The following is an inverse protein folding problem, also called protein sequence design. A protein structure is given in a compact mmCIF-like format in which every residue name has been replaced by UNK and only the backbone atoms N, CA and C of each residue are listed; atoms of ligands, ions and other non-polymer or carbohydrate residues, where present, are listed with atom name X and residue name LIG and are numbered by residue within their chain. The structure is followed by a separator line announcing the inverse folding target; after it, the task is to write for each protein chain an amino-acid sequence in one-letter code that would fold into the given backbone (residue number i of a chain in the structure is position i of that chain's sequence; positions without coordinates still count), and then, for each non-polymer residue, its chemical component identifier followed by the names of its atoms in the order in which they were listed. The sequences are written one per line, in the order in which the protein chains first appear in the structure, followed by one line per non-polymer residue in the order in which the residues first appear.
data_IF_383265339984
#
_entry.id   IF_383265339984
#
_cell.length_a   1.000
_cell.length_b   1.000
_cell.length_c   1.000
_cell.angle_alpha   90.00
_cell.angle_beta   90.00
_cell.angle_gamma   90.00
#
_symmetry.space_group_name_H-M   'P 1'
#
loop_
_entity.id
_entity.type
_entity.pdbx_description
1 polymer ?
#
# COMPACT_ATOMS: atom_id res chain seq x y z
N UNK A 1 37.74 27.64 59.81
CA UNK A 1 39.07 27.08 59.78
C UNK A 1 38.92 25.38 59.83
N UNK A 2 39.73 24.83 59.24
CA UNK A 2 40.64 24.50 58.48
C UNK A 2 39.99 23.56 57.52
N UNK A 3 40.63 23.38 55.82
CA UNK A 3 42.31 23.16 55.76
C UNK A 3 42.27 22.38 53.91
N UNK A 4 42.80 23.38 53.22
CA UNK A 4 43.89 23.30 52.51
C UNK A 4 44.79 21.77 52.15
N UNK A 5 44.99 21.85 51.23
CA UNK A 5 45.85 22.62 50.04
C UNK A 5 45.88 21.67 48.73
N UNK A 6 46.31 22.17 47.26
CA UNK A 6 46.56 21.84 46.51
C UNK A 6 47.42 21.22 46.20
N UNK A 7 48.57 20.46 45.45
CA UNK A 7 48.55 20.92 43.55
C UNK A 7 48.87 20.05 42.62
N UNK A 8 49.26 20.38 41.50
CA UNK A 8 49.55 19.65 40.37
C UNK A 8 49.43 19.03 39.23
N UNK A 9 49.40 19.58 38.13
CA UNK A 9 49.01 18.92 36.55
C UNK A 9 50.36 18.29 35.99
N UNK A 10 50.15 18.45 34.55
CA UNK A 10 49.26 17.94 33.63
C UNK A 10 48.92 16.76 32.59
N UNK A 11 48.67 16.92 31.59
CA UNK A 11 48.32 16.56 30.31
C UNK A 11 47.12 16.37 29.14
N UNK A 12 46.93 17.30 28.49
CA UNK A 12 46.77 17.16 27.01
C UNK A 12 45.70 15.98 26.89
N UNK A 13 44.72 16.19 25.39
CA UNK A 13 44.07 15.72 24.56
C UNK A 13 42.14 15.74 24.99
N UNK A 14 41.52 16.09 23.95
CA UNK A 14 41.40 16.11 22.67
C UNK A 14 40.05 16.38 22.19
N UNK A 15 40.41 17.37 21.23
CA UNK A 15 39.02 17.42 20.86
C UNK A 15 38.25 16.26 19.72
N UNK A 16 36.76 16.06 20.14
CA UNK A 16 36.53 15.47 18.48
C UNK A 16 35.14 15.32 18.49
N UNK A 17 34.07 16.04 19.39
CA UNK A 17 33.02 15.56 19.08
C UNK A 17 32.17 16.58 18.25
N UNK A 18 32.63 17.48 17.49
CA UNK A 18 32.27 18.54 16.64
C UNK A 18 32.22 18.11 15.16
N UNK A 19 33.52 16.90 15.05
CA UNK A 19 33.57 17.24 13.47
C UNK A 19 32.74 16.02 13.08
N UNK A 20 31.68 15.26 13.79
CA UNK A 20 30.82 13.74 12.92
C UNK A 20 29.34 14.52 12.93
N UNK A 21 29.19 15.74 13.51
CA UNK A 21 27.74 16.11 13.38
C UNK A 21 27.86 17.25 12.13
N UNK A 22 29.39 17.45 11.75
CA UNK A 22 29.21 18.45 10.96
C UNK A 22 29.32 17.67 9.28
N UNK A 23 30.00 16.81 9.41
CA UNK A 23 29.91 15.83 8.25
C UNK A 23 28.57 15.25 7.63
N UNK A 24 27.62 15.03 8.45
CA UNK A 24 26.46 14.28 8.32
C UNK A 24 25.78 15.77 7.95
N UNK A 25 25.89 16.90 8.13
CA UNK A 25 25.06 18.22 7.70
C UNK A 25 25.95 18.26 6.37
N UNK A 26 27.08 18.48 6.12
CA UNK A 26 27.83 18.49 4.69
C UNK A 26 27.86 17.36 3.78
N UNK A 27 27.34 16.23 4.25
CA UNK A 27 27.07 15.15 3.08
C UNK A 27 25.65 15.25 2.71
N UNK A 28 24.69 15.76 3.89
CA UNK A 28 22.86 15.44 3.39
C UNK A 28 22.92 17.40 2.16
N UNK A 29 24.01 18.17 2.56
CA UNK A 29 23.98 19.68 1.77
C UNK A 29 25.06 18.93 0.09
N UNK A 30 25.89 18.09 0.16
CA UNK A 30 26.67 17.70 -0.80
C UNK A 30 25.24 17.20 -1.65
N UNK A 31 24.77 16.51 -1.29
CA UNK A 31 23.41 14.83 -1.95
C UNK A 31 22.57 16.21 -2.79
N UNK A 32 21.96 17.60 -1.74
CA UNK A 32 21.08 18.44 -1.75
C UNK A 32 21.82 18.59 -3.31
N UNK A 33 23.14 19.35 -3.33
CA UNK A 33 24.28 20.00 -4.36
C UNK A 33 23.80 18.99 -5.47
N UNK A 34 24.56 18.03 -5.58
CA UNK A 34 24.22 17.15 -6.79
C UNK A 34 23.04 16.65 -7.01
N UNK A 35 21.92 16.68 -6.44
CA UNK A 35 20.31 16.69 -7.38
C UNK A 35 19.84 17.91 -8.06
N UNK A 36 20.48 18.99 -7.86
CA UNK A 36 20.27 20.40 -8.09
C UNK A 36 20.71 20.31 -9.48
N UNK A 37 21.58 19.37 -9.88
CA UNK A 37 21.91 19.77 -11.47
C UNK A 37 21.69 18.55 -12.40
N UNK A 38 20.87 17.61 -11.94
CA UNK A 38 20.24 16.47 -12.65
C UNK A 38 18.79 16.19 -12.49
N UNK A 39 18.12 16.39 -13.32
CA UNK A 39 16.63 16.17 -13.37
C UNK A 39 16.09 14.56 -13.22
N UNK A 40 17.45 13.65 -13.21
CA UNK A 40 16.67 12.25 -13.45
C UNK A 40 17.11 11.52 -11.97
N UNK A 41 17.64 12.41 -11.30
CA UNK A 41 18.54 11.82 -10.01
C UNK A 41 17.18 12.17 -9.18
N UNK A 42 16.32 13.31 -9.42
CA UNK A 42 15.37 13.43 -8.51
C UNK A 42 14.26 12.77 -8.63
N UNK A 43 14.10 12.25 -10.17
CA UNK A 43 12.40 11.53 -10.35
C UNK A 43 13.09 9.85 -9.94
N UNK A 44 14.30 9.22 -9.39
CA UNK A 44 14.35 7.69 -9.41
C UNK A 44 13.88 7.90 -7.88
N UNK A 45 14.92 9.28 -6.83
CA UNK A 45 14.39 9.66 -5.43
C UNK A 45 13.17 10.08 -5.11
N UNK A 46 12.25 10.22 -5.99
CA UNK A 46 10.92 9.96 -5.25
C UNK A 46 10.39 8.84 -5.97
N UNK A 47 10.76 8.31 -6.64
CA UNK A 47 9.92 6.94 -6.69
C UNK A 47 10.27 5.76 -5.31
N UNK A 48 11.40 6.01 -5.12
CA UNK A 48 11.84 4.92 -3.91
C UNK A 48 11.40 5.48 -2.41
N UNK A 49 10.68 6.97 -2.40
CA UNK A 49 10.07 7.36 -1.35
C UNK A 49 8.89 6.71 -1.52
N UNK A 50 8.27 7.02 -2.89
CA UNK A 50 6.60 6.83 -3.37
C UNK A 50 6.28 5.05 -2.81
N UNK A 51 7.18 4.36 -3.14
CA UNK A 51 7.26 2.93 -3.06
C UNK A 51 7.55 2.67 -1.69
N UNK A 52 8.32 3.29 -1.22
CA UNK A 52 8.49 3.13 0.78
C UNK A 52 7.10 3.38 1.67
N UNK A 53 6.12 4.46 0.75
CA UNK A 53 4.83 5.29 1.83
C UNK A 53 3.91 3.82 1.80
N UNK A 54 3.34 3.08 0.14
CA UNK A 54 2.41 1.93 0.08
C UNK A 54 2.83 1.39 1.10
N UNK A 55 4.13 0.84 1.57
CA UNK A 55 4.16 -0.41 2.21
C UNK A 55 4.00 0.05 3.92
N UNK A 56 4.45 1.27 3.64
CA UNK A 56 4.21 2.03 5.58
C UNK A 56 2.93 1.98 5.62
N UNK A 57 1.70 2.29 4.65
CA UNK A 57 0.57 2.22 4.64
C UNK A 57 -0.19 1.11 4.49
N UNK A 58 0.41 -0.16 3.90
CA UNK A 58 -0.34 -1.07 4.26
C UNK A 58 0.11 -1.93 5.52
N UNK A 59 1.28 -1.96 6.56
CA UNK A 59 1.77 -1.86 7.36
C UNK A 59 0.83 -1.44 9.02
N UNK A 60 0.26 0.39 8.66
CA UNK A 60 -0.80 0.57 8.94
C UNK A 60 -1.61 0.18 8.93
N UNK A 61 -2.69 -0.10 7.81
CA UNK A 61 -4.15 -0.51 7.55
C UNK A 61 -3.82 -1.87 8.56
N UNK A 62 -3.08 -2.78 8.11
CA UNK A 62 -3.10 -4.36 8.66
C UNK A 62 -2.83 -4.52 10.56
N UNK A 63 -2.60 -2.81 11.05
CA UNK A 63 -2.15 -2.48 12.47
C UNK A 63 -3.71 -2.65 13.04
N UNK A 64 -4.13 -1.37 12.12
CA UNK A 64 -5.72 -0.80 12.47
C UNK A 64 -6.65 -2.26 12.32
N UNK A 65 -6.76 -2.73 11.23
CA UNK A 65 -7.33 -4.24 11.09
C UNK A 65 -7.20 -5.29 12.28
N UNK A 66 -5.92 -5.27 12.50
CA UNK A 66 -6.13 -6.34 13.87
C UNK A 66 -6.82 -5.48 15.18
N UNK A 67 -6.65 -4.45 15.20
CA UNK A 67 -7.51 -3.74 16.34
C UNK A 67 -8.61 -4.31 16.63
N UNK A 68 -9.50 -4.52 17.61
CA UNK A 68 -10.53 -4.61 18.19
C UNK A 68 -10.90 -3.33 17.63
N UNK A 69 -12.62 -3.54 17.03
CA UNK A 69 -13.59 -2.34 16.58
C UNK A 69 -14.90 -2.14 16.10
N UNK A 70 -15.47 -1.51 16.84
CA UNK A 70 -17.03 -1.91 16.35
C UNK A 70 -17.48 -1.04 15.92
N UNK A 71 -18.77 -1.13 14.60
CA UNK A 71 -19.26 0.48 13.87
C UNK A 71 -19.94 0.95 14.71
N UNK A 72 -19.78 2.74 14.37
CA UNK A 72 -20.91 3.45 15.03
C UNK A 72 -21.67 3.78 13.88
N UNK A 73 -21.87 2.94 12.80
CA UNK A 73 -22.25 3.70 11.76
C UNK A 73 -23.73 3.05 11.85
N UNK A 74 -25.01 3.20 11.41
CA UNK A 74 -26.26 3.03 11.16
C UNK A 74 -26.27 2.49 9.68
N UNK A 75 -27.16 1.49 9.34
CA UNK A 75 -27.53 0.57 8.68
C UNK A 75 -27.55 1.14 7.08
N UNK A 76 -28.01 1.98 7.12
CA UNK A 76 -28.82 2.89 6.00
C UNK A 76 -27.65 3.58 5.65
N UNK A 77 -25.77 3.89 6.21
CA UNK A 77 -24.77 4.34 5.75
C UNK A 77 -23.92 3.11 4.79
N UNK A 78 -24.76 2.14 4.80
CA UNK A 78 -23.85 0.80 3.99
C UNK A 78 -24.88 0.54 3.23
N UNK A 79 -26.09 0.56 3.17
CA UNK A 79 -27.54 -0.19 2.03
C UNK A 79 -28.41 -0.06 3.08
N UNK A 80 -29.35 0.99 1.83
CA UNK A 80 -30.80 0.79 2.30
C UNK A 80 -31.66 0.05 1.78
N UNK A 81 -32.42 -0.73 1.88
CA UNK A 81 -33.02 -2.49 1.22
C UNK A 81 -34.92 -1.31 1.47
N UNK A 82 -35.25 -1.31 0.38
CA UNK A 82 -36.56 -0.77 0.19
C UNK A 82 -37.72 -1.69 0.24
N UNK A 83 -37.54 -2.71 0.85
CA UNK A 83 -38.77 -3.90 1.38
C UNK A 83 -38.74 -3.93 2.89
N UNK A 84 -39.79 -4.66 2.81
CA UNK A 84 -40.59 -5.40 4.19
C UNK A 84 -39.19 -5.72 4.90
N UNK A 85 -39.65 -5.77 6.67
CA UNK A 85 -38.93 -6.97 7.28
C UNK A 85 -39.32 -8.07 6.92
N UNK A 86 -38.76 -8.99 7.09
CA UNK A 86 -39.33 -10.64 7.22
C UNK A 86 -38.47 -11.77 8.38
N UNK A 87 -39.35 -12.35 8.84
CA UNK A 87 -38.61 -12.90 9.74
C UNK A 87 -37.69 -13.91 9.21
N UNK A 88 -36.39 -14.09 9.33
CA UNK A 88 -35.13 -15.19 9.45
C UNK A 88 -34.98 -15.50 10.65
N UNK A 89 -35.56 -17.18 10.84
CA UNK A 89 -35.83 -17.74 12.14
C UNK A 89 -36.28 -17.15 13.23
N UNK A 90 -35.84 -16.58 14.16
CA UNK A 90 -36.13 -15.87 15.20
C UNK A 90 -36.10 -13.99 15.57
N UNK A 91 -35.34 -14.15 14.10
CA UNK A 91 -34.63 -12.36 13.97
C UNK A 91 -35.86 -11.59 12.97
N UNK A 92 -35.56 -10.06 12.97
CA UNK A 92 -36.49 -9.66 11.94
C UNK A 92 -36.05 -8.84 11.38
N UNK A 93 -35.78 -8.80 9.99
CA UNK A 93 -34.52 -8.39 9.03
C UNK A 93 -34.96 -8.37 7.60
N UNK A 94 -34.20 -7.25 7.02
CA UNK A 94 -34.56 -6.70 5.67
C UNK A 94 -34.87 -8.05 4.82
N UNK A 95 -36.12 -8.13 3.81
CA UNK A 95 -36.12 -9.07 3.18
C UNK A 95 -35.02 -9.45 2.21
N UNK A 96 -34.42 -8.53 1.44
CA UNK A 96 -33.61 -8.60 0.25
C UNK A 96 -32.59 -8.97 0.59
N UNK A 97 -32.03 -9.10 2.24
CA UNK A 97 -31.35 -9.43 3.05
C UNK A 97 -31.19 -11.28 3.26
N UNK A 98 -32.10 -11.39 3.26
CA UNK A 98 -32.39 -13.01 3.64
C UNK A 98 -31.40 -13.58 3.12
N UNK A 99 -31.56 -13.28 1.35
CA UNK A 99 -30.55 -14.35 0.72
C UNK A 99 -28.90 -14.59 0.24
N UNK A 100 -28.43 -13.14 1.59
CA UNK A 100 -27.23 -13.47 1.68
C UNK A 100 -27.11 -14.36 3.43
N UNK A 101 -28.19 -13.80 4.17
CA UNK A 101 -27.82 -15.12 5.42
C UNK A 101 -28.10 -16.79 5.39
N UNK A 102 -29.47 -16.54 4.27
CA UNK A 102 -29.36 -17.91 3.24
C UNK A 102 -27.90 -18.48 3.26
N UNK A 103 -27.25 -17.75 2.34
CA UNK A 103 -26.23 -18.21 1.73
C UNK A 103 -24.74 -18.29 2.67
N UNK A 104 -24.72 -18.09 3.26
CA UNK A 104 -24.11 -17.89 4.75
C UNK A 104 -24.49 -19.15 5.66
N UNK A 105 -25.69 -19.16 6.19
CA UNK A 105 -26.21 -20.49 6.57
C UNK A 105 -25.36 -21.96 6.36
N UNK A 106 -26.47 -22.49 5.35
CA UNK A 106 -26.12 -23.30 4.31
C UNK A 106 -24.68 -23.41 3.67
N UNK A 107 -23.85 -22.48 3.78
CA UNK A 107 -22.45 -22.55 3.86
C UNK A 107 -21.53 -23.40 5.30
N UNK A 108 -22.02 -22.22 6.40
CA UNK A 108 -21.18 -22.83 7.63
C UNK A 108 -22.23 -22.67 8.53
N UNK A 109 -23.28 -23.47 8.74
CA UNK A 109 -24.27 -24.11 9.95
C UNK A 109 -25.18 -22.91 10.91
N UNK A 110 -26.06 -22.91 11.23
CA UNK A 110 -26.99 -22.46 11.56
C UNK A 110 -26.47 -21.41 13.38
N UNK A 111 -26.55 -20.48 13.58
CA UNK A 111 -26.23 -19.51 14.75
C UNK A 111 -27.20 -19.26 15.52
N UNK A 112 -28.87 -19.68 15.34
CA UNK A 112 -29.57 -19.39 16.00
C UNK A 112 -29.95 -20.15 17.40
N UNK A 113 -28.89 -21.00 17.32
CA UNK A 113 -28.51 -21.54 19.10
C UNK A 113 -27.78 -20.88 20.04
N UNK A 114 -27.06 -20.22 19.21
CA UNK A 114 -26.16 -19.26 20.05
C UNK A 114 -26.09 -17.66 20.69
N UNK A 115 -26.77 -17.34 19.90
CA UNK A 115 -27.29 -15.41 20.46
C UNK A 115 -27.69 -15.31 21.95
N UNK A 116 -26.93 -15.11 22.96
CA UNK A 116 -27.27 -14.59 24.00
C UNK A 116 -27.61 -13.44 24.51
N UNK A 117 -27.63 -12.51 24.04
CA UNK A 117 -27.85 -10.93 23.77
C UNK A 117 -29.72 -10.39 23.37
N UNK A 118 -30.54 -11.52 22.92
CA UNK A 118 -31.96 -10.86 22.91
C UNK A 118 -32.28 -11.43 21.65
N UNK A 119 -33.59 -10.87 21.10
CA UNK A 119 -33.59 -11.09 19.59
C UNK A 119 -33.47 -9.78 19.21
N UNK A 120 -34.28 -8.55 19.73
CA UNK A 120 -34.04 -7.47 19.21
C UNK A 120 -32.56 -6.97 18.96
N UNK A 121 -31.44 -7.06 19.80
CA UNK A 121 -30.01 -6.75 19.18
C UNK A 121 -29.67 -7.53 18.11
N UNK A 122 -29.81 -9.45 17.93
CA UNK A 122 -29.76 -9.99 16.97
C UNK A 122 -30.25 -9.82 15.96
N UNK A 123 -31.49 -9.07 15.91
CA UNK A 123 -32.43 -8.12 14.81
C UNK A 123 -31.32 -7.04 14.12
N UNK A 124 -31.31 -6.45 15.04
CA UNK A 124 -30.02 -5.52 14.68
C UNK A 124 -28.76 -5.47 13.76
N UNK A 125 -28.20 -6.72 14.75
CA UNK A 125 -26.40 -6.47 13.87
C UNK A 125 -26.84 -7.59 12.92
N UNK A 126 -28.26 -8.95 12.38
CA UNK A 126 -28.71 -9.33 11.11
C UNK A 126 -28.71 -8.07 9.95
N UNK A 127 -29.75 -7.21 10.62
CA UNK A 127 -29.70 -5.82 9.74
C UNK A 127 -28.58 -5.20 9.13
N UNK A 128 -27.99 -4.97 10.16
CA UNK A 128 -26.30 -4.42 9.56
C UNK A 128 -25.95 -5.17 8.90
N UNK A 129 -25.74 -6.28 9.54
CA UNK A 129 -24.76 -7.90 8.18
C UNK A 129 -25.47 -7.31 7.03
N UNK A 130 -26.58 -7.22 6.66
CA UNK A 130 -27.40 -7.75 6.03
C UNK A 130 -27.01 -6.57 4.52
N UNK A 131 -26.97 -5.24 5.51
CA UNK A 131 -26.56 -3.73 4.72
C UNK A 131 -25.14 -4.01 4.61
N UNK A 132 -24.29 -4.23 5.11
CA UNK A 132 -22.91 -4.67 4.62
C UNK A 132 -22.42 -5.71 3.27
N UNK A 133 -22.91 -7.08 3.82
CA UNK A 133 -22.99 -7.75 2.25
C UNK A 133 -23.68 -6.95 1.20
N UNK A 134 -24.77 -6.57 1.17
CA UNK A 134 -25.20 -5.72 -0.03
C UNK A 134 -24.01 -4.86 -0.51
N UNK A 135 -23.59 -3.95 0.28
CA UNK A 135 -22.55 -3.09 0.21
C UNK A 135 -21.76 -3.44 -0.38
N UNK A 136 -20.93 -4.86 0.09
CA UNK A 136 -19.97 -5.83 -0.25
C UNK A 136 -19.93 -6.28 -1.94
N UNK A 137 -21.44 -6.72 -1.90
CA UNK A 137 -21.84 -6.82 -3.74
C UNK A 137 -22.21 -6.05 -4.41
N UNK A 138 -22.27 -4.88 -4.12
CA UNK A 138 -22.42 -3.91 -5.21
C UNK A 138 -21.41 -2.50 -5.33
N UNK A 139 -20.44 -2.63 -4.24
CA UNK A 139 -19.23 -2.28 -4.61
C UNK A 139 -18.44 -2.96 -5.32
N UNK A 140 -17.67 -2.62 -6.56
CA UNK A 140 -17.09 -2.77 -7.87
C UNK A 140 -15.39 -3.15 -7.01
N UNK A 141 -14.57 -4.19 -7.46
CA UNK A 141 -13.59 -4.23 -6.81
C UNK A 141 -12.42 -3.07 -6.89
N UNK A 142 -12.82 -2.46 -7.96
CA UNK A 142 -11.48 -1.15 -8.22
C UNK A 142 -12.22 0.05 -7.41
N UNK A 143 -13.39 0.06 -6.66
CA UNK A 143 -13.78 0.98 -6.13
C UNK A 143 -13.68 0.56 -4.33
N UNK A 144 -13.17 -0.60 -4.29
CA UNK A 144 -12.88 -0.49 -2.63
C UNK A 144 -11.34 0.02 -2.17
N UNK A 145 -12.23 1.00 -0.93
CA UNK A 145 -11.39 1.72 -0.10
C UNK A 145 -10.29 1.08 0.79
N UNK A 146 -9.47 1.39 1.68
CA UNK A 146 -9.34 1.15 2.61
C UNK A 146 -10.47 1.28 3.76
N UNK A 147 -11.39 2.35 4.09
CA UNK A 147 -12.37 2.72 4.54
C UNK A 147 -13.63 1.69 4.54
N UNK A 148 -13.72 1.55 3.44
CA UNK A 148 -14.94 0.41 3.43
C UNK A 148 -14.46 -0.80 3.77
N UNK A 149 -13.37 -1.20 3.77
CA UNK A 149 -12.51 -2.68 4.29
C UNK A 149 -12.88 -2.53 5.87
N UNK A 150 -12.61 -1.80 6.67
CA UNK A 150 -12.43 -1.33 7.92
C UNK A 150 -13.94 -1.35 8.46
N UNK A 151 -14.76 -0.51 8.22
CA UNK A 151 -16.14 -0.34 8.53
C UNK A 151 -16.88 -1.49 8.28
N UNK A 152 -16.75 -2.35 6.98
CA UNK A 152 -17.56 -4.02 7.33
C UNK A 152 -17.13 -4.78 7.61
N UNK A 153 -15.28 -4.84 8.20
CA UNK A 153 -14.56 -5.81 9.51
C UNK A 153 -15.34 -5.14 10.86
N UNK A 154 -15.64 -3.95 10.95
CA UNK A 154 -15.97 -3.37 12.54
C UNK A 154 -17.53 -3.76 13.11
N UNK A 155 -18.51 -3.99 11.52
CA UNK A 155 -19.57 -4.43 11.63
C UNK A 155 -19.64 -6.57 11.94
N UNK A 156 -18.63 -6.99 10.81
CA UNK A 156 -18.57 -8.28 11.20
C UNK A 156 -18.14 -9.02 12.60
N UNK A 157 -17.22 -7.83 13.21
CA UNK A 157 -16.28 -7.76 14.57
C UNK A 157 -17.43 -8.27 15.41
N UNK A 158 -18.49 -7.03 15.27
CA UNK A 158 -19.41 -6.98 16.09
C UNK A 158 -20.49 -8.27 16.21
N UNK A 159 -20.94 -8.68 14.80
CA UNK A 159 -21.90 -9.76 14.51
C UNK A 159 -20.92 -10.73 15.40
N UNK A 160 -19.90 -11.38 15.47
CA UNK A 160 -18.63 -12.18 16.02
C UNK A 160 -18.83 -11.92 17.33
N UNK A 161 -18.51 -10.85 18.25
CA UNK A 161 -18.71 -10.59 20.04
C UNK A 161 -20.41 -10.67 20.26
N UNK A 162 -20.73 -10.54 19.66
CA UNK A 162 -22.72 -10.95 19.55
C UNK A 162 -22.65 -12.60 19.55
N UNK A 163 -22.13 -13.41 19.02
CA UNK A 163 -21.83 -14.91 19.17
C UNK A 163 -22.09 -15.42 18.17
N UNK A 164 -22.10 -14.43 16.75
CA UNK A 164 -22.36 -15.19 15.11
C UNK A 164 -20.66 -16.22 14.85
N UNK A 165 -20.90 -16.94 13.95
CA UNK A 165 -19.72 -17.68 13.43
C UNK A 165 -18.93 -17.02 12.11
N UNK A 166 -18.90 -15.58 12.18
CA UNK A 166 -18.57 -15.23 11.07
C UNK A 166 -16.99 -15.05 11.15
N UNK A 167 -15.93 -15.20 11.58
CA UNK A 167 -14.59 -15.28 11.22
C UNK A 167 -14.23 -15.45 9.92
N UNK A 168 -14.58 -16.43 9.05
CA UNK A 168 -14.37 -16.62 7.67
C UNK A 168 -14.44 -14.95 6.92
N UNK A 169 -14.96 -14.59 7.31
CA UNK A 169 -15.77 -12.88 6.58
C UNK A 169 -14.90 -11.84 7.02
N UNK A 170 -13.76 -12.32 8.05
CA UNK A 170 -13.16 -11.83 8.32
C UNK A 170 -11.42 -11.81 7.68
N UNK A 171 -11.83 -13.42 7.53
CA UNK A 171 -10.17 -13.84 6.82
C UNK A 171 -10.42 -12.98 5.14
N UNK A 172 -11.77 -13.22 4.40
CA UNK A 172 -11.84 -12.60 3.25
C UNK A 172 -12.05 -11.38 3.27
N UNK A 173 -12.22 -10.63 3.99
CA UNK A 173 -11.58 -8.73 4.11
C UNK A 173 -10.14 -8.82 4.25
N UNK A 174 -9.22 -9.20 4.77
CA UNK A 174 -7.64 -9.55 5.20
C UNK A 174 -7.08 -10.07 3.87
N UNK A 175 -8.10 -11.07 2.86
CA UNK A 175 -7.58 -11.23 1.71
C UNK A 175 -7.90 -10.40 0.60
N UNK A 176 -9.07 -9.59 1.29
CA UNK A 176 -8.95 -8.04 0.18
C UNK A 176 -8.39 -7.24 0.13
N UNK A 177 -8.34 -6.96 1.14
CA UNK A 177 -7.65 -5.76 1.43
C UNK A 177 -6.12 -5.79 1.15
N UNK A 178 -5.18 -7.24 1.28
CA UNK A 178 -3.72 -7.67 0.24
C UNK A 178 -3.98 -7.28 -0.91
N UNK A 179 -5.46 -8.22 -1.79
CA UNK A 179 -5.09 -7.77 -3.20
C UNK A 179 -5.65 -6.24 -3.65
N UNK A 180 -6.46 -5.66 -2.73
CA UNK A 180 -6.11 -3.84 -2.95
C UNK A 180 -4.58 -3.40 -3.00
N UNK A 181 -3.94 -3.81 -1.71
CA UNK A 181 -2.68 -3.23 -1.51
C UNK A 181 -1.94 -3.72 -2.94
N UNK A 182 -1.86 -4.93 -2.77
CA UNK A 182 -0.79 -5.83 -4.30
C UNK A 182 -1.28 -4.65 -5.65
N UNK A 183 -2.33 -4.38 -5.76
CA UNK A 183 -2.86 -3.73 -7.24
C UNK A 183 -2.10 -2.45 -6.99
N UNK A 184 -1.70 -1.68 -5.57
CA UNK A 184 -1.31 -0.51 -5.91
C UNK A 184 0.24 -0.62 -5.30
N UNK A 185 1.09 -1.38 -5.17
CA UNK A 185 2.28 -1.74 -5.87
C UNK A 185 2.60 -1.96 -7.12
N UNK A 186 1.59 -2.90 -7.53
CA UNK A 186 1.76 -2.97 -9.30
C UNK A 186 1.61 -2.28 -9.47
N UNK A 187 0.87 -0.61 -9.90
CA UNK A 187 0.80 0.33 -10.32
C UNK A 187 2.10 1.34 -10.25
N UNK A 188 2.30 0.90 -8.75
CA UNK A 188 3.48 1.77 -8.65
C UNK A 188 5.12 1.18 -9.57
N UNK A 189 4.97 -0.03 -9.03
CA UNK A 189 6.12 -0.95 -9.97
C UNK A 189 6.46 -0.62 -11.55
N UNK A 190 4.99 -0.45 -12.11
CA UNK A 190 4.58 -0.17 -13.34
C UNK A 190 5.21 1.36 -13.58
N UNK A 191 4.88 2.36 -12.87
CA UNK A 191 5.86 3.47 -12.88
C UNK A 191 7.09 3.91 -12.80
N UNK A 192 7.57 2.69 -12.26
CA UNK A 192 9.03 2.77 -11.95
C UNK A 192 9.64 2.36 -13.54
N UNK A 193 8.84 1.29 -13.90
CA UNK A 193 9.76 0.14 -14.74
C UNK A 193 9.38 1.23 -15.93
N UNK A 194 8.39 2.34 -16.58
CA UNK A 194 8.32 3.17 -17.59
C UNK A 194 9.52 4.53 -16.94
N UNK A 195 10.01 4.32 -16.30
CA UNK A 195 11.35 5.73 -15.86
C UNK A 195 12.27 5.38 -16.31
N UNK A 196 12.35 4.10 -15.78
CA UNK A 196 13.88 3.44 -16.10
C UNK A 196 14.10 2.98 -17.65
N UNK A 197 12.68 2.54 -18.38
CA UNK A 197 13.00 2.40 -19.41
C UNK A 197 12.97 4.08 -20.44
N UNK A 198 12.82 5.22 -19.89
CA UNK A 198 12.79 6.14 -19.93
C UNK A 198 14.70 6.65 -20.01
N UNK A 199 15.27 6.58 -18.75
CA UNK A 199 16.59 6.69 -18.34
C UNK A 199 17.35 5.93 -19.58
N UNK A 200 16.89 4.62 -19.50
CA UNK A 200 17.54 3.83 -20.96
C UNK A 200 17.70 4.27 -22.17
N UNK A 201 16.46 4.74 -22.18
CA UNK A 201 16.20 5.52 -23.75
C UNK A 201 17.18 6.82 -23.98
N UNK A 202 17.01 7.79 -22.87
CA UNK A 202 17.67 8.91 -22.92
C UNK A 202 19.54 8.39 -22.54
N UNK A 203 19.37 8.04 -22.19
CA UNK A 203 21.04 7.18 -22.05
C UNK A 203 21.64 6.83 -23.59
N UNK A 204 20.47 6.40 -23.99
CA UNK A 204 21.44 5.69 -25.43
C UNK A 204 21.44 6.65 -26.32
N UNK A 205 20.89 7.64 -26.28
CA UNK A 205 21.13 8.97 -27.24
C UNK A 205 22.22 9.89 -26.90
N UNK A 206 22.67 9.92 -25.65
CA UNK A 206 23.95 10.68 -25.05
C UNK A 206 25.35 10.02 -25.20
N UNK A 207 25.15 8.63 -25.15
CA UNK A 207 26.52 7.79 -25.34
C UNK A 207 25.71 6.53 -25.91
N UNK A 208 25.67 6.45 -27.18
CA UNK A 208 25.34 5.38 -27.75
C UNK A 208 26.31 4.13 -27.83
N UNK A 209 25.67 3.25 -27.90
CA UNK A 209 26.92 1.90 -27.26
C UNK A 209 27.98 1.79 -28.04
N UNK A 210 29.38 1.24 -27.12
CA UNK A 210 30.50 1.94 -27.67
C UNK A 210 30.88 0.58 -29.16
N UNK A 211 29.66 -0.28 -29.09
CA UNK A 211 29.84 -1.48 -30.02
C UNK A 211 29.05 -1.08 -30.91
N UNK A 212 28.00 -0.12 -30.76
CA UNK A 212 27.43 0.33 -32.22
C UNK A 212 28.17 1.40 -32.64
N UNK A 213 28.54 2.38 -32.11
CA UNK A 213 29.61 2.99 -32.53
C UNK A 213 31.09 2.79 -33.67
N UNK A 214 31.56 1.46 -32.72
CA UNK A 214 32.14 0.57 -33.14
C UNK A 214 32.41 0.20 -34.30
N UNK A 215 31.19 -0.38 -34.95
CA UNK A 215 30.23 -1.23 -36.01
C UNK A 215 30.18 -0.07 -37.10
N UNK A 216 29.46 1.10 -36.62
CA UNK A 216 28.92 2.22 -37.68
C UNK A 216 30.03 2.87 -38.01
N UNK A 217 31.11 3.16 -37.72
CA UNK A 217 32.33 3.99 -37.94
C UNK A 217 33.59 2.49 -38.43
N UNK A 218 33.27 1.55 -38.66
CA UNK A 218 33.88 0.07 -39.50
C UNK A 218 32.81 0.18 -41.10
N UNK A 219 31.77 0.11 -40.91
CA UNK A 219 31.08 0.05 -41.82
C UNK A 219 31.32 1.85 -42.38
N UNK A 220 31.35 2.74 -41.99
CA UNK A 220 31.66 3.95 -42.98
C UNK A 220 32.89 4.03 -43.29
N UNK A 221 33.92 3.19 -42.93
CA UNK A 221 35.38 3.07 -43.40
C UNK A 221 35.28 2.52 -44.81
N UNK A 222 34.54 1.17 -44.59
CA UNK A 222 34.19 0.22 -45.70
C UNK A 222 34.13 1.13 -46.96
N UNK A 223 32.41 1.91 -46.72
CA UNK A 223 32.11 2.40 -47.40
C UNK A 223 32.70 3.70 -48.25
N UNK A 224 33.66 4.47 -47.38
CA UNK A 224 34.92 5.15 -47.86
C UNK A 224 35.88 4.66 -48.83
N UNK A 225 36.55 3.31 -48.59
CA UNK A 225 37.34 2.70 -48.80
C UNK A 225 36.68 2.19 -50.40
N UNK A 226 35.41 1.92 -50.41
CA UNK A 226 34.72 1.28 -51.58
C UNK A 226 34.76 2.60 -52.57
N UNK A 227 34.43 3.57 -52.18
CA UNK A 227 34.35 4.97 -52.87
C UNK A 227 35.56 5.37 -53.73
N UNK A 228 36.75 5.24 -53.02
CA UNK A 228 37.96 5.73 -53.25
C UNK A 228 38.68 5.00 -54.69
N UNK A 229 37.89 3.64 -54.48
CA UNK A 229 38.53 2.38 -55.14
C UNK A 229 37.72 2.93 -57.11
N UNK A 230 36.07 2.96 -56.42
CA UNK A 230 35.83 3.20 -57.68
C UNK A 230 36.63 4.73 -58.52
N UNK A 231 36.94 5.53 -57.95
CA UNK A 231 36.93 6.86 -58.31
C UNK A 231 38.68 6.43 -58.83
N UNK A 232 39.29 5.56 -58.31
CA UNK A 232 40.58 4.80 -59.06
C UNK A 232 40.47 4.52 -60.31
N UNK A 233 39.27 4.20 -60.58
CA UNK A 233 39.06 2.56 -61.36
C UNK A 233 38.25 3.69 -62.50
N UNK A 234 38.09 4.58 -62.52
CA UNK A 234 37.21 5.32 -63.47
C UNK A 234 38.56 6.53 -64.41
#
# INVERSE_FOLDING_TARGET
MPSCCSPLGPLAGSGNETVAEEEGRLQTAAVESAVRGQPGLLSAARSATLGSSVLADMDAFFREFDRTSFSSRHAEHFWAFDDRKADFEIFRVPQGGIRFLRALWEKYGRCSLYFSRGVHVGSSLLTLLCCVLAHMEHTRLEDITEVHILEWKAVVQEAIEGGFKFGFILDYLRRLAHDMFSRRILAELRVAEARVAALRAALNTVAPNPWDLASARRASAEARAESALQDLLS
#
